data_IF_480597173691
#
_entry.id   IF_480597173691
#
_cell.length_a   1.000
_cell.length_b   1.000
_cell.length_c   1.000
_cell.angle_alpha   90.00
_cell.angle_beta   90.00
_cell.angle_gamma   90.00
#
_symmetry.space_group_name_H-M   'P 1'
#
loop_
_entity.id
_entity.type
_entity.pdbx_description
1 polymer ?
#
# COMPACT_ATOMS: atom_id res chain seq x y z
N UNK A 1 -54.07 9.29 19.65
CA UNK A 1 -52.63 8.89 19.72
C UNK A 1 -52.34 8.06 18.60
N UNK A 2 -51.45 8.33 17.38
CA UNK A 2 -50.88 7.77 16.59
C UNK A 2 -50.02 6.80 16.65
N UNK A 3 -50.32 5.14 16.63
CA UNK A 3 -49.00 4.07 16.85
C UNK A 3 -47.71 4.78 15.97
N UNK A 4 -46.80 4.74 16.62
CA UNK A 4 -45.37 4.76 15.46
C UNK A 4 -44.84 3.59 14.69
N UNK A 5 -44.55 3.89 13.97
CA UNK A 5 -43.67 2.97 13.23
C UNK A 5 -42.74 2.80 13.03
N UNK A 6 -41.52 1.51 13.60
CA UNK A 6 -40.00 1.66 13.48
C UNK A 6 -39.68 1.13 12.39
N UNK A 7 -38.33 2.16 11.94
CA UNK A 7 -37.72 1.43 10.99
C UNK A 7 -36.52 0.95 11.48
N UNK A 8 -35.96 -0.54 11.33
CA UNK A 8 -34.84 -1.25 11.47
C UNK A 8 -33.46 -1.10 10.46
N UNK A 9 -32.73 -0.57 10.37
CA UNK A 9 -31.56 -0.37 8.97
C UNK A 9 -30.36 -1.14 9.42
N UNK A 10 -29.38 -1.54 9.19
CA UNK A 10 -27.89 -1.86 8.94
C UNK A 10 -27.83 -1.95 7.53
N UNK A 11 -26.79 -0.69 7.26
CA UNK A 11 -25.92 -0.77 5.92
C UNK A 11 -25.09 -1.49 5.09
N UNK A 12 -24.30 -1.93 6.42
CA UNK A 12 -23.20 -3.34 5.89
C UNK A 12 -23.41 -4.66 6.43
N UNK A 13 -24.99 -4.77 7.19
CA UNK A 13 -25.42 -5.95 8.37
C UNK A 13 -23.94 -5.71 9.09
N UNK A 14 -23.47 -7.54 9.65
CA UNK A 14 -22.73 -7.34 10.50
C UNK A 14 -21.04 -7.37 9.31
N UNK A 15 -20.24 -6.80 10.44
CA UNK A 15 -18.49 -6.29 9.39
C UNK A 15 -18.13 -7.68 9.13
N UNK A 16 -18.09 -8.51 9.92
CA UNK A 16 -17.08 -9.86 9.35
C UNK A 16 -18.40 -10.84 8.36
N UNK A 17 -19.21 -10.26 8.14
CA UNK A 17 -20.16 -10.59 6.89
C UNK A 17 -19.83 -9.80 5.63
N UNK A 18 -19.68 -8.21 6.19
CA UNK A 18 -19.33 -7.12 4.80
C UNK A 18 -17.36 -7.36 4.61
N UNK A 19 -16.69 -7.31 5.60
CA UNK A 19 -15.12 -8.11 5.37
C UNK A 19 -15.43 -9.39 4.10
N UNK A 20 -15.88 -10.08 4.53
CA UNK A 20 -15.98 -11.10 3.62
C UNK A 20 -16.32 -11.08 2.02
N UNK A 21 -16.85 -10.37 1.79
CA UNK A 21 -17.84 -9.67 0.85
C UNK A 21 -16.79 -8.75 -0.06
N UNK A 22 -15.89 -7.85 0.76
CA UNK A 22 -15.01 -7.10 0.21
C UNK A 22 -14.06 -8.13 -0.32
N UNK A 23 -13.52 -9.24 0.52
CA UNK A 23 -12.37 -9.98 0.33
C UNK A 23 -12.98 -10.71 -0.96
N UNK A 24 -14.12 -10.70 -1.03
CA UNK A 24 -14.16 -12.12 -2.13
C UNK A 24 -14.23 -10.56 -3.66
N UNK A 25 -14.96 -9.40 -3.21
CA UNK A 25 -14.97 -8.59 -4.63
C UNK A 25 -13.74 -8.19 -5.29
N UNK A 26 -12.97 -8.10 -4.15
CA UNK A 26 -11.18 -7.76 -4.46
C UNK A 26 -10.50 -8.77 -5.14
N UNK A 27 -10.83 -9.79 -4.17
CA UNK A 27 -10.06 -11.21 -5.02
C UNK A 27 -9.17 -11.08 -3.69
N UNK A 28 -9.08 -10.13 -2.39
CA UNK A 28 -8.01 -9.51 -1.90
C UNK A 28 -6.51 -9.00 -2.56
N UNK A 29 -7.27 -8.51 -3.76
CA UNK A 29 -6.24 -7.02 -4.20
C UNK A 29 -7.26 -5.93 -3.66
N UNK A 30 -7.01 -5.49 -2.86
CA UNK A 30 -7.46 -4.44 -1.82
C UNK A 30 -7.18 -3.10 -2.75
N UNK A 31 -8.15 -2.39 -2.85
CA UNK A 31 -7.76 -0.74 -2.92
C UNK A 31 -6.86 0.09 -2.02
N UNK A 32 -6.15 0.81 -1.79
CA UNK A 32 -5.02 1.51 -1.55
C UNK A 32 -5.47 1.89 0.16
N UNK A 33 -6.53 2.57 0.50
CA UNK A 33 -7.50 2.84 1.26
C UNK A 33 -7.41 1.61 2.26
N UNK A 34 -7.77 0.83 1.79
CA UNK A 34 -8.36 -0.61 2.46
C UNK A 34 -7.06 -1.54 2.94
N UNK A 35 -6.23 -1.38 1.76
CA UNK A 35 -4.85 -2.43 1.73
C UNK A 35 -4.15 -2.46 3.50
N UNK A 36 -3.78 -3.96 3.80
CA UNK A 36 -3.72 -4.11 5.36
C UNK A 36 -2.24 -3.17 5.06
N UNK A 37 -1.67 -3.48 3.96
CA UNK A 37 0.11 -3.12 3.80
C UNK A 37 -0.44 -1.88 2.47
N UNK A 38 -0.13 -0.59 2.39
CA UNK A 38 -0.54 -0.19 1.14
C UNK A 38 0.92 -0.10 0.92
N UNK A 39 2.32 0.09 1.20
CA UNK A 39 3.34 0.13 0.58
C UNK A 39 4.80 -0.68 1.15
N UNK A 40 5.08 -1.44 0.63
CA UNK A 40 6.69 -2.34 0.67
C UNK A 40 7.55 -1.90 0.49
N UNK A 41 8.33 -1.37 1.10
CA UNK A 41 9.82 -0.38 0.82
C UNK A 41 10.96 -2.05 0.78
N UNK A 42 11.22 -1.97 -0.03
CA UNK A 42 12.15 -3.69 -0.63
C UNK A 42 13.99 -3.05 -0.68
N UNK A 43 14.40 -2.64 -0.14
CA UNK A 43 16.32 -2.52 -0.01
C UNK A 43 16.90 -3.50 -0.53
N UNK A 44 17.19 -3.29 -1.77
CA UNK A 44 18.59 -4.07 -2.63
C UNK A 44 19.57 -4.77 -1.93
N UNK A 45 19.94 -4.07 -1.15
CA UNK A 45 21.24 -4.47 -0.16
C UNK A 45 21.13 -4.07 1.43
N UNK A 46 21.42 -4.82 2.50
CA UNK A 46 21.37 -4.24 3.67
C UNK A 46 21.85 -2.91 4.11
N UNK A 47 23.06 -2.14 3.86
CA UNK A 47 23.36 -0.85 3.71
C UNK A 47 22.18 0.41 3.14
N UNK A 48 21.23 0.22 2.85
CA UNK A 48 20.28 0.39 2.22
C UNK A 48 18.90 0.70 3.62
N UNK A 49 19.29 -0.59 4.67
CA UNK A 49 18.08 -0.99 5.15
C UNK A 49 17.51 -0.01 6.51
N UNK A 50 18.49 0.77 7.11
CA UNK A 50 18.25 1.84 8.00
C UNK A 50 18.27 3.16 6.91
N UNK A 51 17.88 3.28 5.98
CA UNK A 51 17.61 4.29 4.83
C UNK A 51 16.03 4.17 4.80
N UNK A 52 15.43 2.77 4.55
CA UNK A 52 14.85 2.59 4.15
C UNK A 52 13.46 2.38 5.24
N UNK A 53 13.83 2.66 6.81
CA UNK A 53 13.28 2.47 7.94
C UNK A 53 12.83 3.63 8.11
N UNK A 54 14.33 4.80 8.10
CA UNK A 54 13.68 6.29 7.57
C UNK A 54 13.06 6.66 7.15
N UNK A 55 12.60 6.36 5.43
CA UNK A 55 11.26 6.48 5.22
C UNK A 55 9.98 5.92 5.30
N UNK A 56 10.25 4.80 6.01
CA UNK A 56 9.17 3.77 6.74
C UNK A 56 8.46 5.14 7.63
N UNK A 57 9.28 5.55 8.92
CA UNK A 57 8.98 6.13 9.57
C UNK A 57 8.21 7.73 8.81
N UNK A 58 9.45 8.35 8.42
CA UNK A 58 8.38 9.03 7.32
C UNK A 58 7.15 8.96 6.91
N UNK A 59 6.72 8.10 6.08
CA UNK A 59 5.74 7.70 5.61
C UNK A 59 4.42 7.33 6.54
N UNK A 60 4.54 6.96 8.10
CA UNK A 60 3.88 6.19 8.81
C UNK A 60 3.46 7.52 9.74
N UNK A 61 4.11 8.86 9.77
CA UNK A 61 4.08 9.80 10.00
C UNK A 61 2.77 10.71 8.94
N UNK A 62 3.54 10.31 7.87
CA UNK A 62 2.05 10.93 6.86
C UNK A 62 0.93 9.99 6.64
N UNK A 63 0.99 9.14 7.95
CA UNK A 63 -0.95 8.52 7.67
C UNK A 63 -0.77 7.24 6.84
N UNK A 64 0.47 6.73 6.17
CA UNK A 64 0.37 5.74 5.24
C UNK A 64 0.69 4.18 6.35
N UNK A 65 0.40 3.17 5.84
CA UNK A 65 0.36 1.65 6.10
C UNK A 65 1.70 1.10 5.59
N UNK A 66 3.31 1.42 5.98
CA UNK A 66 4.17 0.75 5.21
C UNK A 66 4.71 -0.13 6.32
N UNK A 67 5.56 -1.10 5.24
CA UNK A 67 6.61 -2.08 5.67
C UNK A 67 7.79 -2.31 4.92
N UNK A 68 9.17 -2.71 5.54
CA UNK A 68 10.36 -2.20 5.10
C UNK A 68 10.62 -3.80 5.01
N UNK A 69 10.76 -4.53 3.82
CA UNK A 69 10.96 -5.84 3.25
C UNK A 69 13.01 -6.38 3.97
N UNK A 70 13.44 -6.42 4.91
CA UNK A 70 14.42 -6.79 5.70
C UNK A 70 14.70 -8.04 5.09
N UNK A 71 14.01 -9.06 5.25
CA UNK A 71 14.09 -10.77 4.97
C UNK A 71 15.42 -10.58 4.60
N UNK A 72 16.26 -11.90 4.70
CA UNK A 72 17.18 -12.37 3.68
C UNK A 72 16.98 -13.37 2.38
N UNK A 73 15.91 -12.67 1.46
CA UNK A 73 15.25 -13.33 0.39
C UNK A 73 16.24 -12.57 -0.74
N UNK A 74 16.23 -13.18 -2.15
CA UNK A 74 16.66 -12.48 -3.16
C UNK A 74 15.92 -11.49 -3.44
N UNK A 75 16.59 -10.38 -4.35
CA UNK A 75 15.06 -9.16 -4.65
C UNK A 75 13.96 -9.89 -5.41
N UNK A 76 14.33 -10.61 -6.27
CA UNK A 76 13.14 -11.67 -6.89
C UNK A 76 12.07 -11.74 -6.63
N UNK A 77 12.48 -12.57 -5.55
CA UNK A 77 11.55 -13.40 -4.29
C UNK A 77 11.31 -12.59 -3.59
N UNK A 78 11.47 -11.28 -2.71
CA UNK A 78 10.96 -9.85 -2.54
C UNK A 78 9.84 -9.23 -2.89
N UNK A 79 10.05 -9.38 -4.45
CA UNK A 79 8.88 -8.47 -5.51
C UNK A 79 7.82 -9.56 -5.29
N UNK A 80 7.79 -10.98 -6.06
CA UNK A 80 7.18 -11.66 -5.96
C UNK A 80 5.96 -11.98 -4.74
N UNK A 81 6.85 -12.10 -3.69
CA UNK A 81 6.10 -12.01 -2.38
C UNK A 81 5.14 -10.94 -1.93
N UNK A 82 5.52 -9.64 -2.47
CA UNK A 82 5.02 -8.44 -2.26
C UNK A 82 3.57 -8.33 -3.47
N UNK A 83 3.96 -9.26 -4.48
CA UNK A 83 2.66 -9.54 -5.32
C UNK A 83 2.07 -10.35 -5.26
N UNK A 84 2.44 -11.83 -4.64
CA UNK A 84 1.09 -12.24 -4.19
C UNK A 84 0.76 -11.71 -2.68
N UNK A 85 0.72 -11.32 -1.98
CA UNK A 85 0.58 -10.38 -1.25
C UNK A 85 -0.50 -9.36 -1.45
N UNK A 86 -0.68 -8.99 -2.73
CA UNK A 86 -1.36 -8.07 -3.47
C UNK A 86 -0.68 -6.15 -2.93
N UNK A 87 -0.07 -6.51 -2.33
CA UNK A 87 0.66 -5.13 -1.91
C UNK A 87 0.36 -3.92 -2.73
N UNK A 88 -0.26 -2.58 -2.67
CA UNK A 88 -0.58 -2.16 -3.97
C UNK A 88 0.92 -1.12 -4.65
N UNK A 89 1.55 -1.00 -3.78
CA UNK A 89 2.94 -0.09 -3.80
C UNK A 89 4.46 -1.18 -3.59
N UNK A 90 5.48 -1.23 -4.40
CA UNK A 90 6.46 -1.58 -3.70
C UNK A 90 7.18 -0.67 -4.30
N UNK A 91 8.42 -0.22 -2.93
CA UNK A 91 9.08 1.05 -3.57
C UNK A 91 10.92 0.49 -3.46
N UNK A 92 11.43 0.21 -4.46
CA UNK A 92 12.90 -0.25 -4.52
C UNK A 92 13.44 0.45 -4.27
N UNK A 93 14.65 0.40 -3.43
CA UNK A 93 15.71 1.13 -2.62
C UNK A 93 16.81 0.69 -3.36
N UNK A 94 17.64 1.37 -4.16
CA UNK A 94 19.38 0.89 -4.31
C UNK A 94 20.10 2.23 -4.20
N UNK A 95 21.36 2.05 -4.40
CA UNK A 95 22.39 3.20 -4.23
C UNK A 95 21.67 4.26 -5.12
N UNK A 96 21.54 4.19 -6.15
CA UNK A 96 21.19 5.36 -7.31
C UNK A 96 19.72 5.81 -6.56
N UNK A 97 19.09 5.38 -5.92
CA UNK A 97 17.81 5.70 -5.44
C UNK A 97 18.29 6.43 -4.08
N UNK A 98 19.09 5.89 -3.48
CA UNK A 98 19.51 6.85 -1.73
C UNK A 98 20.32 8.16 -2.22
N UNK A 99 21.21 8.30 -2.98
CA UNK A 99 21.89 9.41 -3.28
C UNK A 99 21.05 10.17 -4.05
N UNK A 100 20.18 9.72 -4.91
CA UNK A 100 19.45 10.79 -5.11
C UNK A 100 18.13 11.38 -4.94
N UNK A 101 17.59 10.59 -3.48
CA UNK A 101 16.63 10.93 -2.79
C UNK A 101 15.34 10.93 -3.40
N UNK A 102 15.47 9.62 -4.38
CA UNK A 102 14.18 9.56 -5.21
C UNK A 102 14.00 7.47 -4.62
N UNK A 103 12.98 6.94 -5.00
CA UNK A 103 12.68 5.85 -5.23
C UNK A 103 11.92 5.12 -6.33
N UNK A 104 12.71 3.81 -6.90
CA UNK A 104 11.70 2.95 -8.07
C UNK A 104 10.76 2.58 -7.84
N UNK A 105 9.38 2.84 -8.02
CA UNK A 105 8.43 2.22 -8.06
C UNK A 105 7.65 0.96 -8.72
N UNK A 106 7.04 0.04 -8.21
CA UNK A 106 6.06 -0.96 -9.35
C UNK A 106 5.36 -1.24 -8.49
N UNK A 107 4.07 -1.44 -9.10
CA UNK A 107 2.52 -1.92 -8.80
C UNK A 107 2.56 -3.20 -9.05
N UNK A 108 1.66 -4.00 -7.79
CA UNK A 108 1.25 -5.27 -7.77
C UNK A 108 0.85 -5.61 -8.97
N UNK A 109 0.80 -5.24 -10.23
CA UNK A 109 -0.17 -5.89 -11.90
C UNK A 109 1.20 -5.82 -12.31
N UNK A 110 2.43 -5.67 -11.65
CA UNK A 110 3.57 -6.06 -12.29
C UNK A 110 4.17 -4.93 -13.43
N UNK A 111 3.66 -3.36 -13.32
CA UNK A 111 3.86 -2.43 -14.37
C UNK A 111 4.87 -1.59 -13.29
N UNK A 112 5.81 -1.30 -13.79
CA UNK A 112 7.13 -0.48 -13.45
C UNK A 112 7.04 0.81 -13.54
N UNK A 113 6.59 1.74 -12.76
CA UNK A 113 6.71 3.01 -12.96
C UNK A 113 7.73 4.16 -12.49
N UNK A 114 8.86 3.40 -12.61
CA UNK A 114 10.60 3.57 -12.95
C UNK A 114 10.57 4.51 -11.31
N UNK A 115 12.01 5.31 -11.52
CA UNK A 115 12.62 6.44 -10.24
C UNK A 115 11.29 7.77 -10.41
N UNK A 116 10.96 7.84 -9.40
CA UNK A 116 10.17 8.97 -8.97
C UNK A 116 11.14 9.47 -7.88
N UNK A 117 10.51 10.99 -8.00
CA UNK A 117 10.71 11.63 -6.47
C UNK A 117 10.19 11.20 -5.29
N UNK A 118 10.69 11.03 -3.55
CA UNK A 118 9.94 10.18 -2.94
C UNK A 118 8.73 11.14 -2.35
N UNK A 119 8.96 12.90 -2.24
CA UNK A 119 8.23 13.94 -1.71
C UNK A 119 7.01 13.64 -2.50
N UNK A 120 7.24 13.38 -3.99
CA UNK A 120 5.86 13.53 -5.21
C UNK A 120 5.52 11.96 -5.35
N UNK A 121 5.71 10.65 -4.76
CA UNK A 121 5.62 9.65 -4.46
C UNK A 121 4.42 9.49 -3.68
N UNK A 122 4.70 10.08 -2.30
CA UNK A 122 4.18 9.93 -1.00
C UNK A 122 3.05 10.84 -1.02
N UNK A 123 2.80 12.21 -1.83
CA UNK A 123 1.86 12.86 -2.14
C UNK A 123 0.43 12.28 -3.09
N UNK A 124 1.09 11.81 -4.30
CA UNK A 124 0.54 10.90 -4.89
C UNK A 124 -0.42 9.68 -4.48
N UNK A 125 0.51 9.17 -3.60
CA UNK A 125 -0.46 7.81 -2.65
C UNK A 125 -1.28 8.30 -1.66
N UNK A 126 -1.38 9.62 -1.21
CA UNK A 126 -1.60 9.90 -0.13
C UNK A 126 -2.94 10.38 -0.83
N UNK A 127 -2.92 10.97 -2.01
CA UNK A 127 -4.29 11.44 -2.89
C UNK A 127 -5.02 10.54 -3.12
N UNK A 128 -4.59 9.34 -3.52
CA UNK A 128 -5.38 8.11 -4.14
C UNK A 128 -6.17 7.80 -2.56
N UNK A 129 -5.37 7.48 -1.44
CA UNK A 129 -6.12 7.27 -0.19
C UNK A 129 -6.53 8.18 0.53
N UNK A 130 -6.95 9.47 0.63
CA UNK A 130 -8.08 10.38 1.08
C UNK A 130 -9.01 10.12 -0.09
N UNK A 131 -9.01 10.28 -1.47
CA UNK A 131 -9.91 9.80 -2.85
C UNK A 131 -10.74 8.53 -2.55
N UNK A 132 -10.40 7.81 -1.44
CA UNK A 132 -10.69 6.09 -1.66
C UNK A 132 -10.72 5.80 -3.28
N UNK A 133 -10.09 6.02 -4.00
CA UNK A 133 -10.04 5.30 -5.11
C UNK A 133 -10.09 4.26 -5.35
N UNK A 134 -10.83 3.30 -6.44
CA UNK A 134 -10.30 2.00 -6.88
C UNK A 134 -9.55 1.81 -7.31
N UNK A 135 -8.93 2.56 -8.27
CA UNK A 135 -7.74 2.52 -9.42
C UNK A 135 -6.45 2.52 -8.32
N UNK A 136 -5.62 2.15 -8.80
CA UNK A 136 -3.74 2.21 -8.71
C UNK A 136 -3.93 3.66 -9.74
N UNK A 137 -2.45 4.17 -9.61
CA UNK A 137 -2.15 5.35 -10.59
C UNK A 137 -2.81 4.80 -12.35
N UNK A 138 -3.41 5.95 -12.75
CA UNK A 138 -3.72 5.66 -14.14
C UNK A 138 -2.38 5.73 -15.04
#
# INVERSE_FOLDING_TARGET
MKTPVVIHRAIYGSLERFIGIIVEHFAGAFPVWIAPIQVEIIPIADRHIEYAEKLQRKMKEFGLRVEVNNKNDSFSAKIRNAQLQKIPYMMILGDKEVESNKVSLRLRDGRDLGIQDIDSTLNQIKKVYNERSLELWK
#
